data_IF_252232628151
#
_entry.id   IF_252232628151
#
_cell.length_a   1.000
_cell.length_b   1.000
_cell.length_c   1.000
_cell.angle_alpha   90.00
_cell.angle_beta   90.00
_cell.angle_gamma   90.00
#
_symmetry.space_group_name_H-M   'P 1'
#
loop_
_entity.id
_entity.type
_entity.pdbx_description
1 polymer ?
#
# COMPACT_ATOMS: atom_id res chain seq x y z
N UNK A 1 -16.36 -11.81 -11.75
CA UNK A 1 -16.96 -10.94 -11.77
C UNK A 1 -16.60 -10.12 -11.43
N UNK A 2 -17.19 -9.44 -12.91
CA UNK A 2 -16.74 -8.24 -13.47
C UNK A 2 -16.99 -6.81 -12.58
N UNK A 3 -16.06 -6.18 -11.88
CA UNK A 3 -16.59 -4.74 -10.83
C UNK A 3 -16.38 -3.89 -11.60
N UNK A 4 -16.97 -3.55 -11.80
CA UNK A 4 -17.18 -1.56 -12.04
C UNK A 4 -17.49 -0.68 -11.36
N UNK A 5 -17.44 -0.61 -9.79
CA UNK A 5 -17.15 0.44 -9.17
C UNK A 5 -16.41 0.18 -7.66
N UNK A 6 -15.94 0.64 -7.16
CA UNK A 6 -15.04 0.55 -6.04
C UNK A 6 -15.21 1.96 -4.83
N UNK A 7 -15.94 1.32 -3.38
CA UNK A 7 -16.36 2.36 -2.98
C UNK A 7 -15.01 2.02 -1.30
N UNK A 8 -14.60 3.38 -0.87
CA UNK A 8 -14.08 3.35 0.56
C UNK A 8 -14.46 4.20 1.77
N UNK A 9 -14.66 3.41 2.97
CA UNK A 9 -14.90 4.14 3.76
C UNK A 9 -13.65 4.76 4.22
N UNK A 10 -13.47 5.78 5.12
CA UNK A 10 -12.21 6.57 5.41
C UNK A 10 -12.15 6.19 6.52
N UNK A 11 -12.51 6.26 7.75
CA UNK A 11 -11.93 6.25 9.23
C UNK A 11 -11.09 5.14 9.44
N UNK A 12 -10.14 4.24 9.19
CA UNK A 12 -9.80 3.25 9.33
C UNK A 12 -9.92 2.18 8.48
N UNK A 13 -10.23 2.94 7.23
CA UNK A 13 -9.66 2.39 5.70
C UNK A 13 -8.81 2.99 5.05
N UNK A 14 -9.17 4.13 4.12
CA UNK A 14 -8.32 4.98 3.39
C UNK A 14 -7.44 5.57 4.11
N UNK A 15 -8.16 6.03 5.17
CA UNK A 15 -6.45 6.94 5.54
C UNK A 15 -6.29 6.50 6.76
N UNK A 16 -4.72 6.00 7.10
CA UNK A 16 -3.68 5.35 8.48
C UNK A 16 -4.35 6.48 8.91
N UNK A 17 -3.51 5.86 10.66
CA UNK A 17 -3.56 6.46 11.55
C UNK A 17 -2.31 7.73 11.96
N UNK A 18 -2.09 8.29 10.92
CA UNK A 18 -1.41 9.45 10.69
C UNK A 18 -2.50 10.39 9.78
N UNK A 19 -3.83 9.66 9.58
CA UNK A 19 -4.24 10.91 8.66
C UNK A 19 -4.04 11.08 7.14
N UNK A 20 -3.19 9.95 6.93
CA UNK A 20 -3.11 10.35 4.91
C UNK A 20 -3.38 8.93 4.74
N UNK A 21 -3.44 9.16 3.31
CA UNK A 21 -3.11 7.74 2.47
C UNK A 21 -2.40 7.67 2.02
N UNK A 22 -2.26 5.88 2.25
CA UNK A 22 -0.59 5.85 1.96
C UNK A 22 -0.27 5.73 -0.24
N UNK A 23 0.77 5.57 -0.26
CA UNK A 23 1.22 5.86 -1.74
C UNK A 23 0.82 4.44 -2.18
N UNK A 24 0.76 3.44 -2.08
CA UNK A 24 0.46 2.53 -2.65
C UNK A 24 -1.13 2.50 -2.82
N UNK A 25 -1.71 2.72 -1.92
CA UNK A 25 -2.92 3.07 -2.05
C UNK A 25 -3.71 4.06 -2.99
N UNK A 26 -2.72 5.32 -3.28
CA UNK A 26 -2.92 6.28 -4.53
C UNK A 26 -2.63 5.69 -5.96
N UNK A 27 -1.55 5.15 -6.08
CA UNK A 27 -1.14 4.11 -6.94
C UNK A 27 -2.22 3.30 -7.41
N UNK A 28 -3.11 2.42 -6.31
CA UNK A 28 -4.39 1.48 -6.33
C UNK A 28 -5.11 2.16 -7.24
N UNK A 29 -5.76 3.22 -6.56
CA UNK A 29 -7.23 4.17 -7.38
C UNK A 29 -7.08 4.62 -8.54
N UNK A 30 -5.42 4.86 -8.69
CA UNK A 30 -4.85 5.71 -10.44
C UNK A 30 -5.05 4.58 -10.92
N UNK A 31 -4.74 3.01 -10.97
CA UNK A 31 -4.69 1.92 -11.30
C UNK A 31 -6.70 1.39 -12.23
N UNK A 32 -7.04 1.36 -10.61
CA UNK A 32 -8.86 1.27 -11.19
C UNK A 32 -8.97 1.72 -12.01
N UNK A 33 -8.89 4.07 -11.85
CA UNK A 33 -9.58 5.00 -12.69
C UNK A 33 -8.74 4.28 -14.12
N UNK A 34 -7.76 3.84 -14.53
CA UNK A 34 -7.01 3.61 -15.67
C UNK A 34 -7.59 1.93 -16.49
N UNK A 35 -8.26 1.81 -15.48
CA UNK A 35 -8.84 0.22 -15.61
C UNK A 35 -10.87 0.73 -16.45
N UNK A 36 -10.94 1.87 -15.86
CA UNK A 36 -12.08 2.21 -15.83
C UNK A 36 -12.87 2.15 -15.57
N UNK A 37 -12.80 1.81 -14.24
CA UNK A 37 -13.52 1.42 -12.70
C UNK A 37 -13.71 2.28 -11.88
N UNK A 38 -15.05 2.75 -11.71
CA UNK A 38 -15.62 4.18 -10.93
C UNK A 38 -14.91 4.14 -9.27
N UNK A 39 -14.24 5.09 -9.22
CA UNK A 39 -13.77 5.04 -7.37
C UNK A 39 -14.69 6.18 -6.45
N UNK A 40 -15.22 6.08 -5.59
CA UNK A 40 -15.81 6.79 -4.78
C UNK A 40 -15.59 6.72 -2.94
N UNK A 41 -16.27 7.62 -2.33
CA UNK A 41 -16.48 7.55 -1.04
C UNK A 41 -17.72 7.03 -0.67
N UNK A 42 -17.31 6.06 0.63
CA UNK A 42 -18.74 5.95 1.43
C UNK A 42 -18.55 6.05 2.71
N UNK A 43 -18.79 7.24 3.68
CA UNK A 43 -18.76 8.10 4.73
C UNK A 43 -20.00 8.22 5.63
N UNK A 44 -19.46 8.11 6.81
CA UNK A 44 -20.42 9.33 7.67
C UNK A 44 -19.73 10.76 8.12
N UNK A 45 -18.92 11.18 7.31
CA UNK A 45 -18.22 12.55 7.26
C UNK A 45 -19.23 13.48 6.39
N UNK A 46 -19.60 14.91 6.46
CA UNK A 46 -19.98 15.52 5.32
C UNK A 46 -19.18 16.13 4.12
N UNK A 47 -19.78 16.62 2.76
CA UNK A 47 -18.77 16.76 2.02
C UNK A 47 -17.79 17.60 2.12
N UNK A 48 -17.78 18.73 3.61
CA UNK A 48 -16.36 19.89 3.16
C UNK A 48 -15.15 18.82 3.51
N UNK A 49 -15.20 18.01 4.37
CA UNK A 49 -14.22 16.87 4.74
C UNK A 49 -14.02 16.60 3.74
N UNK A 50 -14.63 15.21 2.45
CA UNK A 50 -14.45 14.46 2.06
C UNK A 50 -13.60 15.29 0.27
N UNK A 51 -14.49 16.56 0.44
CA UNK A 51 -13.52 17.47 -1.07
C UNK A 51 -12.28 17.31 -1.13
N UNK A 52 -11.23 17.69 0.16
CA UNK A 52 -10.01 17.45 -0.29
C UNK A 52 -9.38 16.18 -0.74
N UNK A 53 -9.87 15.27 -0.65
CA UNK A 53 -9.72 13.53 -1.03
C UNK A 53 -10.43 13.71 -2.35
N UNK A 54 -11.61 14.00 -2.83
CA UNK A 54 -12.25 13.65 -3.72
C UNK A 54 -10.87 14.31 -5.16
N UNK A 55 -10.55 15.87 -4.49
CA UNK A 55 -9.95 16.15 -5.56
C UNK A 55 -7.95 15.71 -5.74
N UNK A 56 -7.65 15.41 -5.00
CA UNK A 56 -6.38 14.84 -4.33
C UNK A 56 -6.20 13.12 -5.33
N UNK A 57 -6.86 12.21 -5.06
CA UNK A 57 -7.06 11.44 -5.54
C UNK A 57 -8.35 11.13 -6.96
N UNK A 58 -8.46 12.05 -7.48
CA UNK A 58 -9.72 12.36 -8.56
C UNK A 58 -10.79 11.32 -8.78
N UNK A 59 -11.44 11.33 -7.33
CA UNK A 59 -12.52 10.03 -7.17
C UNK A 59 -13.72 10.88 -8.40
N UNK A 60 -14.70 9.44 -8.51
CA UNK A 60 -15.57 10.08 -9.17
C UNK A 60 -16.64 10.44 -8.83
N UNK A 61 -16.97 9.79 -7.31
CA UNK A 61 -18.04 10.82 -6.17
C UNK A 61 -17.94 10.28 -4.83
N UNK A 62 -18.70 11.15 -4.14
CA UNK A 62 -18.75 10.70 -2.64
C UNK A 62 -19.92 10.61 -2.06
N UNK A 63 -20.30 9.10 -1.25
CA UNK A 63 -21.74 9.23 -0.47
C UNK A 63 -21.28 9.73 0.56
N UNK A 64 -21.59 10.87 1.17
CA UNK A 64 -21.59 11.45 2.57
C UNK A 64 -22.78 11.06 3.39
N UNK A 65 -22.61 11.71 4.59
CA UNK A 65 -23.66 11.39 5.71
C UNK A 65 -24.38 10.22 5.82
N UNK A 66 -24.51 9.02 5.39
CA UNK A 66 -24.65 8.03 5.34
C UNK A 66 -25.42 7.79 4.54
N UNK A 67 -25.21 8.42 3.02
CA UNK A 67 -26.00 8.31 2.00
C UNK A 67 -27.20 9.50 1.89
N UNK A 68 -27.35 10.71 2.55
CA UNK A 68 -28.27 11.48 2.84
C UNK A 68 -27.36 12.83 1.49
N UNK A 69 -26.53 12.87 1.22
CA UNK A 69 -26.06 13.63 0.41
C UNK A 69 -24.75 13.41 -0.45
N UNK A 70 -25.07 12.85 -1.44
CA UNK A 70 -24.36 12.71 -3.03
C UNK A 70 -24.02 13.54 -4.17
N UNK A 71 -22.60 13.26 -4.22
CA UNK A 71 -22.05 14.62 -5.34
C UNK A 71 -20.89 13.89 -5.95
N UNK A 72 -20.82 14.28 -7.12
CA UNK A 72 -19.54 13.70 -8.12
C UNK A 72 -19.01 15.26 -8.46
N UNK A 73 -17.59 15.52 -8.98
CA UNK A 73 -17.03 16.58 -9.33
C UNK A 73 -17.85 17.64 -9.90
N UNK A 74 -18.43 17.12 -10.42
CA UNK A 74 -19.70 18.41 -11.34
C UNK A 74 -20.92 18.59 -10.80
N UNK A 75 -21.20 17.49 -10.11
CA UNK A 75 -22.69 18.06 -9.57
C UNK A 75 -22.97 17.33 -8.44
N UNK A 76 -23.92 17.77 -7.49
CA UNK A 76 -25.03 16.82 -6.76
C UNK A 76 -25.53 16.03 -7.55
N UNK A 77 -25.41 14.22 -7.01
CA UNK A 77 -26.23 13.36 -7.55
C UNK A 77 -27.50 13.19 -6.65
N UNK A 78 -27.57 13.27 -5.25
CA UNK A 78 -28.54 13.15 -4.43
C UNK A 78 -28.57 13.94 -3.21
N UNK A 79 -29.39 14.41 -2.48
CA UNK A 79 -29.68 15.26 -1.34
C UNK A 79 -31.14 15.02 -0.83
N UNK A 80 -30.65 14.50 0.50
CA UNK A 80 -31.85 13.86 0.84
C UNK A 80 -31.77 14.75 2.44
N UNK A 81 -32.27 16.26 2.76
CA UNK A 81 -32.09 16.48 4.20
C UNK A 81 -33.54 15.86 5.03
N UNK A 82 -32.77 16.23 6.39
CA UNK A 82 -33.83 16.06 7.12
C UNK A 82 -35.50 16.70 6.94
N UNK A 83 -36.69 16.26 7.84
CA UNK A 83 -37.44 17.56 7.37
C UNK A 83 -37.60 18.09 8.58
N UNK A 84 -37.66 19.80 8.49
CA UNK A 84 -37.82 20.75 9.35
C UNK A 84 -38.76 20.02 10.46
N UNK A 85 -39.72 18.95 10.36
CA UNK A 85 -40.68 19.43 11.93
C UNK A 85 -39.87 18.19 12.85
N UNK A 86 -39.11 16.99 11.80
CA UNK A 86 -38.24 16.38 12.79
C UNK A 86 -36.95 16.92 13.75
N UNK A 87 -36.13 18.02 12.58
CA UNK A 87 -35.10 18.81 13.18
C UNK A 87 -35.62 19.48 14.41
N UNK A 88 -36.99 20.24 14.26
CA UNK A 88 -37.37 20.85 15.73
C UNK A 88 -37.54 20.02 16.72
N UNK A 89 -38.15 18.66 16.34
CA UNK A 89 -38.69 17.87 17.62
C UNK A 89 -37.16 17.47 18.28
N UNK A 90 -36.11 17.13 17.58
CA UNK A 90 -34.81 16.61 17.91
C UNK A 90 -34.13 17.62 18.82
N UNK A 91 -34.33 19.20 18.06
CA UNK A 91 -33.74 20.15 19.39
C UNK A 91 -34.65 20.47 20.47
N UNK A 92 -35.89 20.32 20.31
CA UNK A 92 -36.67 20.46 21.46
C UNK A 92 -36.50 19.01 22.91
N UNK A 93 -36.06 17.70 22.27
CA UNK A 93 -35.40 17.02 22.87
C UNK A 93 -33.80 17.30 23.37
N UNK A 94 -32.83 17.03 22.32
CA UNK A 94 -31.65 17.83 23.17
C UNK A 94 -31.91 18.88 24.11
N UNK A 95 -32.74 19.83 24.28
CA UNK A 95 -32.93 20.75 24.97
C UNK A 95 -33.33 20.18 26.35
N UNK A 96 -34.82 19.69 26.72
CA UNK A 96 -35.42 19.20 27.49
C UNK A 96 -34.30 18.02 27.80
N UNK A 97 -33.72 16.92 27.45
CA UNK A 97 -32.73 16.04 28.28
C UNK A 97 -31.19 16.71 28.21
N UNK A 98 -31.32 17.54 27.80
CA UNK A 98 -29.73 18.34 28.09
C UNK A 98 -28.83 17.77 27.12
N UNK A 99 -28.89 17.20 26.03
CA UNK A 99 -27.88 16.66 24.93
C UNK A 99 -27.83 18.08 24.26
N UNK A 100 -26.42 17.20 23.74
CA UNK A 100 -25.51 18.45 22.65
C UNK A 100 -25.99 17.64 21.09
N UNK A 101 -25.91 18.91 20.26
CA UNK A 101 -26.29 18.12 19.10
C UNK A 101 -25.23 19.13 18.59
N UNK A 102 -24.87 18.46 16.47
CA UNK A 102 -24.58 19.13 15.63
C UNK A 102 -25.39 19.00 14.35
N UNK A 103 -25.67 19.93 13.60
CA UNK A 103 -26.39 19.68 12.26
C UNK A 103 -25.01 19.95 11.06
N UNK A 104 -25.20 18.89 10.52
CA UNK A 104 -24.49 18.81 8.84
C UNK A 104 -25.08 19.12 7.83
N UNK A 105 -24.48 20.12 7.45
CA UNK A 105 -25.25 21.26 5.93
C UNK A 105 -24.14 20.60 4.89
N UNK A 106 -24.56 21.18 3.93
CA UNK A 106 -23.28 20.65 2.92
C UNK A 106 -21.69 21.38 3.42
N UNK A 107 -21.86 22.53 3.96
CA UNK A 107 -20.36 23.31 4.46
C UNK A 107 -19.75 22.73 5.16
N UNK A 108 -20.73 22.50 6.70
CA UNK A 108 -19.97 22.52 7.24
C UNK A 108 -20.87 21.43 8.67
N UNK A 109 -20.07 21.00 9.85
CA UNK A 109 -20.93 20.55 10.55
C UNK A 109 -20.95 21.78 11.85
N UNK A 110 -22.05 22.19 12.07
CA UNK A 110 -22.68 23.51 12.94
C UNK A 110 -23.36 23.20 14.05
N UNK A 111 -22.86 23.89 15.33
CA UNK A 111 -23.60 23.67 16.57
C UNK A 111 -22.89 23.51 17.94
N UNK A 112 -22.94 22.24 18.30
CA UNK A 112 -21.81 22.18 19.58
C UNK A 112 -20.38 22.08 19.59
N UNK A 113 -20.12 23.46 19.69
CA UNK A 113 -18.40 23.46 19.88
C UNK A 113 -17.42 22.78 20.91
N UNK A 114 -18.16 21.99 21.60
CA UNK A 114 -17.45 20.95 22.53
C UNK A 114 -17.46 19.42 21.27
N UNK A 115 -18.20 18.87 20.37
CA UNK A 115 -18.35 18.16 19.69
C UNK A 115 -17.07 18.73 18.37
N UNK A 116 -17.43 20.02 17.97
CA UNK A 116 -16.44 20.67 16.81
C UNK A 116 -14.99 20.29 17.57
N UNK A 117 -14.31 20.39 18.86
CA UNK A 117 -13.43 20.41 19.53
C UNK A 117 -12.47 18.45 19.46
N UNK A 118 -14.18 17.98 19.72
CA UNK A 118 -13.82 16.23 19.84
C UNK A 118 -13.57 16.18 18.44
N UNK A 119 -13.70 16.37 17.51
CA UNK A 119 -13.58 16.14 15.89
C UNK A 119 -12.37 16.93 15.86
N UNK A 120 -11.43 17.74 16.43
CA UNK A 120 -10.73 18.24 15.97
C UNK A 120 -9.07 17.63 16.07
N UNK A 121 -8.30 17.48 15.29
CA UNK A 121 -7.55 16.43 14.54
C UNK A 121 -6.20 16.52 15.84
N UNK A 122 -6.38 17.13 17.32
CA UNK A 122 -5.71 16.83 18.35
C UNK A 122 -6.25 16.19 19.14
N UNK A 123 -7.75 16.10 19.19
CA UNK A 123 -9.07 15.23 20.28
C UNK A 123 -8.34 13.39 19.93
N UNK A 124 -8.67 13.48 19.16
CA UNK A 124 -8.77 11.85 18.33
C UNK A 124 -7.14 11.30 19.14
N UNK A 125 -6.12 12.07 18.79
CA UNK A 125 -4.57 11.59 19.10
C UNK A 125 -4.77 11.20 20.87
N UNK A 126 -5.21 12.12 20.98
CA UNK A 126 -5.36 12.29 22.83
C UNK A 126 -5.85 11.21 23.61
N UNK A 127 -6.96 10.79 22.53
CA UNK A 127 -7.27 8.73 22.94
C UNK A 127 -6.61 7.84 23.06
N UNK A 128 -5.70 7.40 22.16
CA UNK A 128 -4.83 6.75 21.98
C UNK A 128 -4.28 6.64 23.29
N UNK A 129 -3.55 7.96 24.16
CA UNK A 129 -2.56 7.56 25.21
C UNK A 129 -3.28 7.85 26.41
N UNK A 130 -5.12 7.46 26.53
CA UNK A 130 -5.15 6.95 27.63
C UNK A 130 -5.90 5.79 28.03
N UNK A 131 -5.37 5.17 28.96
CA UNK A 131 -5.46 4.17 29.31
C UNK A 131 -7.08 3.53 29.43
N UNK A 132 -7.85 2.33 29.23
CA UNK A 132 -8.88 1.97 29.00
C UNK A 132 -9.69 2.25 30.29
N UNK A 133 -8.86 2.04 31.22
CA UNK A 133 -9.93 2.39 33.06
C UNK A 133 -10.11 3.75 33.09
N UNK A 134 -9.24 4.51 32.83
CA UNK A 134 -9.67 5.89 32.56
C UNK A 134 -10.15 6.78 31.95
N UNK A 135 -10.76 6.21 30.69
CA UNK A 135 -11.53 7.26 29.83
C UNK A 135 -12.54 7.39 29.66
N UNK A 136 -13.40 6.72 31.27
CA UNK A 136 -14.98 7.10 31.67
C UNK A 136 -14.72 8.19 32.83
N UNK A 137 -13.63 8.62 33.72
CA UNK A 137 -13.89 9.13 34.81
C UNK A 137 -13.31 10.69 33.43
N UNK A 138 -12.38 11.04 32.99
CA UNK A 138 -12.17 12.31 31.85
C UNK A 138 -13.02 12.75 31.20
N UNK A 139 -13.56 12.13 30.91
CA UNK A 139 -14.88 12.32 29.80
C UNK A 139 -15.66 13.19 30.76
N UNK A 140 -16.12 12.67 31.51
CA UNK A 140 -17.26 12.92 32.37
C UNK A 140 -17.41 14.14 32.94
N UNK A 141 -15.81 14.39 33.00
CA UNK A 141 -15.35 15.44 34.18
C UNK A 141 -15.41 17.01 33.46
N UNK A 142 -14.52 16.23 31.79
CA UNK A 142 -14.42 17.47 31.07
C UNK A 142 -15.52 17.75 30.34
N UNK A 143 -16.22 17.15 30.21
CA UNK A 143 -17.66 17.68 29.19
C UNK A 143 -18.62 18.68 30.25
N UNK A 144 -18.43 18.08 31.42
CA UNK A 144 -19.03 18.59 32.83
C UNK A 144 -19.06 20.30 32.58
N UNK A 145 -17.22 20.42 32.34
CA UNK A 145 -16.54 21.90 32.38
C UNK A 145 -16.79 22.79 31.15
N UNK A 146 -16.81 21.83 30.22
CA UNK A 146 -16.58 22.46 28.78
C UNK A 146 -18.21 23.02 28.31
N UNK A 147 -19.46 22.45 28.50
CA UNK A 147 -20.94 22.65 28.77
C UNK A 147 -20.88 23.69 29.34
N UNK A 148 -20.57 24.25 30.50
CA UNK A 148 -21.00 25.17 31.27
C UNK A 148 -20.08 25.77 30.97
N UNK A 149 -19.17 26.08 29.79
CA UNK A 149 -18.13 27.33 29.33
C UNK A 149 -18.49 27.89 27.67
N UNK A 150 -19.42 27.02 27.37
CA UNK A 150 -20.01 27.37 25.99
C UNK A 150 -21.18 26.53 25.77
N UNK A 151 -22.47 27.20 26.33
CA UNK A 151 -24.11 26.33 26.16
C UNK A 151 -24.57 26.82 24.91
N UNK A 152 -24.85 25.61 24.54
CA UNK A 152 -25.22 25.63 22.93
C UNK A 152 -26.96 26.05 23.62
N UNK A 153 -27.53 27.44 22.35
CA UNK A 153 -28.56 27.92 22.33
C UNK A 153 -29.65 27.24 21.35
N UNK A 154 -30.85 26.97 21.95
CA UNK A 154 -31.78 26.70 20.66
C UNK A 154 -32.34 27.42 20.01
N UNK A 155 -32.32 28.53 19.73
CA UNK A 155 -32.20 30.00 18.83
C UNK A 155 -31.17 29.60 17.76
N UNK A 156 -30.37 29.63 18.17
CA UNK A 156 -29.47 29.40 16.94
C UNK A 156 -29.25 27.75 16.14
N UNK A 157 -29.63 27.05 16.82
CA UNK A 157 -30.03 25.89 16.04
C UNK A 157 -31.21 26.03 15.43
N UNK A 158 -32.30 26.65 15.85
CA UNK A 158 -33.38 26.83 15.06
C UNK A 158 -33.41 27.45 13.27
N UNK A 159 -32.31 28.34 13.77
CA UNK A 159 -31.46 29.59 12.61
C UNK A 159 -30.56 28.51 11.72
N UNK A 160 -30.24 27.92 12.22
CA UNK A 160 -29.62 26.88 11.49
C UNK A 160 -30.14 25.91 10.37
N UNK A 161 -31.14 25.60 11.04
CA UNK A 161 -32.22 24.13 10.08
C UNK A 161 -32.87 25.51 8.90
N UNK A 162 -33.19 26.40 9.22
CA UNK A 162 -33.55 27.20 7.77
C UNK A 162 -33.11 26.51 6.31
N UNK A 163 -31.11 26.32 6.93
CA UNK A 163 -30.66 25.32 5.75
C UNK A 163 -30.99 24.19 5.49
N UNK A 164 -31.03 23.47 4.51
CA UNK A 164 -30.91 21.48 4.93
C UNK A 164 -29.79 21.53 5.56
N UNK A 165 -30.12 20.41 6.37
CA UNK A 165 -29.44 19.96 6.95
C UNK A 165 -29.84 18.24 7.17
N UNK A 166 -28.03 17.65 6.50
CA UNK A 166 -28.27 15.97 6.11
C UNK A 166 -27.82 14.68 6.98
N UNK A 167 -27.38 15.75 8.55
CA UNK A 167 -27.40 14.40 9.46
C UNK A 167 -27.14 15.57 10.85
N UNK A 168 -27.84 14.38 11.56
CA UNK A 168 -28.24 15.23 13.17
C UNK A 168 -26.90 14.55 13.79
N UNK A 169 -25.56 15.18 14.57
CA UNK A 169 -24.97 14.45 15.27
C UNK A 169 -25.32 14.31 17.22
N UNK A 170 -25.35 13.43 17.52
CA UNK A 170 -26.25 13.36 19.08
C UNK A 170 -24.97 12.88 19.90
N UNK A 171 -24.45 13.74 21.12
CA UNK A 171 -23.95 12.94 22.37
C UNK A 171 -24.82 12.04 22.76
N UNK A 172 -24.66 10.47 22.83
CA UNK A 172 -25.47 9.63 23.45
C UNK A 172 -24.70 8.42 23.21
N UNK A 173 -24.45 8.18 24.74
CA UNK A 173 -24.40 6.29 24.48
C UNK A 173 -24.62 5.53 24.04
N UNK A 174 -24.56 4.09 24.24
CA UNK A 174 -25.59 3.33 23.02
C UNK A 174 -26.87 2.92 23.51
N UNK A 175 -27.30 2.76 25.15
CA UNK A 175 -28.31 2.93 25.68
C UNK A 175 -28.56 4.30 25.67
N UNK A 176 -28.46 5.36 25.32
CA UNK A 176 -29.29 6.47 25.82
C UNK A 176 -29.85 6.27 23.95
N UNK A 177 -28.64 6.06 23.12
CA UNK A 177 -29.34 6.95 21.37
C UNK A 177 -30.63 5.22 21.11
N UNK A 178 -30.44 4.30 22.11
CA UNK A 178 -31.23 3.29 21.89
C UNK A 178 -32.77 3.62 22.12
N UNK A 179 -32.72 4.69 23.45
CA UNK A 179 -33.85 5.37 23.82
C UNK A 179 -34.55 6.67 23.02
N UNK A 180 -33.58 6.81 22.53
CA UNK A 180 -34.25 8.42 21.82
C UNK A 180 -34.50 8.06 20.22
N UNK A 181 -34.02 6.53 19.82
CA UNK A 181 -34.42 5.92 18.29
C UNK A 181 -35.95 5.15 18.54
N UNK A 182 -36.36 5.07 20.05
CA UNK A 182 -37.48 4.18 20.08
C UNK A 182 -39.18 5.40 20.01
N UNK A 183 -38.42 6.96 20.67
CA UNK A 183 -38.96 8.18 20.29
C UNK A 183 -39.03 8.45 19.06
N UNK A 184 -38.33 8.09 18.24
CA UNK A 184 -38.39 8.63 16.75
C UNK A 184 -38.12 7.89 15.57
N UNK A 185 -38.91 6.74 15.33
CA UNK A 185 -39.18 5.64 14.65
C UNK A 185 -39.03 5.81 13.22
N UNK A 186 -39.16 7.05 13.07
CA UNK A 186 -38.89 7.56 11.56
C UNK A 186 -37.59 7.97 11.30
N UNK A 187 -36.58 8.39 11.94
CA UNK A 187 -35.58 7.99 11.81
C UNK A 187 -34.03 7.03 12.09
N UNK A 188 -32.89 6.99 11.67
CA UNK A 188 -32.05 6.30 11.37
C UNK A 188 -31.25 6.68 12.34
N UNK A 189 -30.82 5.90 13.57
CA UNK A 189 -29.28 5.92 14.20
C UNK A 189 -28.21 4.74 13.69
N UNK A 190 -27.45 5.83 13.37
CA UNK A 190 -26.07 4.65 12.99
C UNK A 190 -24.96 5.44 14.31
N UNK A 191 -23.87 4.65 14.22
CA UNK A 191 -22.69 4.81 15.23
C UNK A 191 -21.70 4.35 14.64
N UNK A 192 -20.76 5.27 14.69
CA UNK A 192 -19.06 4.95 14.24
C UNK A 192 -18.65 5.35 15.93
N UNK A 193 -18.72 5.99 16.54
CA UNK A 193 -18.26 6.28 17.95
C UNK A 193 -19.21 5.79 19.20
N UNK A 194 -18.22 5.52 20.40
CA UNK A 194 -18.98 5.14 21.75
C UNK A 194 -20.01 6.53 22.33
N UNK A 195 -19.77 7.37 22.11
CA UNK A 195 -20.02 8.70 22.73
C UNK A 195 -21.28 9.52 21.95
N UNK A 196 -21.38 8.87 20.72
CA UNK A 196 -22.01 9.76 19.81
C UNK A 196 -22.58 8.76 18.74
N UNK A 197 -24.03 9.34 18.44
CA UNK A 197 -25.03 8.28 17.63
C UNK A 197 -25.09 9.45 15.93
N UNK A 198 -24.99 8.96 14.96
CA UNK A 198 -25.55 9.80 13.78
C UNK A 198 -26.91 9.64 13.83
N UNK A 199 -27.64 10.98 13.37
CA UNK A 199 -29.45 10.55 13.33
C UNK A 199 -29.51 11.31 11.58
N UNK A 200 -30.42 9.96 10.75
CA UNK A 200 -30.28 10.50 9.15
C UNK A 200 -31.72 9.86 9.20
N UNK A 201 -32.21 10.02 7.94
CA UNK A 201 -33.30 9.82 7.42
C UNK A 201 -33.72 8.24 7.26
N UNK A 202 -34.78 7.93 7.77
CA UNK A 202 -34.90 6.38 7.53
C UNK A 202 -34.69 5.97 5.68
N UNK A 203 -34.60 5.14 5.95
CA UNK A 203 -34.42 3.74 4.65
C UNK A 203 -32.95 4.17 3.87
N UNK A 204 -32.13 5.48 4.29
CA UNK A 204 -30.83 6.22 4.15
C UNK A 204 -29.38 5.37 4.33
N UNK A 205 -29.04 5.12 3.73
CA UNK A 205 -27.39 4.38 4.63
C UNK A 205 -26.06 4.24 3.60
N UNK A 206 -25.02 3.96 3.52
CA UNK A 206 -23.62 4.32 2.32
C UNK A 206 -24.57 3.48 1.51
N UNK A 207 -25.09 2.27 1.69
CA UNK A 207 -25.67 0.53 1.33
C UNK A 207 -26.21 1.57 -0.27
N UNK A 208 -27.22 1.97 0.86
CA UNK A 208 -28.74 3.27 -0.29
C UNK A 208 -27.93 4.47 -1.44
N UNK A 209 -26.82 4.99 -0.47
CA UNK A 209 -26.17 6.04 -1.31
C UNK A 209 -25.57 4.75 -2.29
N UNK A 210 -24.63 4.16 -2.35
CA UNK A 210 -24.25 3.54 -3.43
C UNK A 210 -25.14 2.57 -4.67
N UNK A 211 -26.02 2.43 -4.03
CA UNK A 211 -27.36 2.11 -4.84
C UNK A 211 -27.48 3.45 -5.68
N UNK A 212 -27.89 4.03 -5.32
CA UNK A 212 -28.23 5.46 -5.89
C UNK A 212 -27.08 6.01 -6.83
N UNK A 213 -25.91 6.28 -6.79
CA UNK A 213 -24.63 6.37 -7.67
C UNK A 213 -24.80 5.08 -8.93
N UNK A 214 -25.14 4.11 -8.53
CA UNK A 214 -24.86 2.77 -9.22
C UNK A 214 -26.32 3.04 -10.58
N UNK A 215 -27.27 3.58 -10.30
CA UNK A 215 -28.74 4.17 -10.92
C UNK A 215 -28.32 5.05 -12.03
N UNK A 216 -27.37 6.41 -11.25
CA UNK A 216 -26.77 6.89 -12.47
C UNK A 216 -25.50 6.85 -12.93
N UNK A 217 -24.74 6.17 -12.84
CA UNK A 217 -23.43 5.50 -13.63
C UNK A 217 -23.22 3.95 -14.49
N UNK A 218 -24.92 3.51 -14.05
CA UNK A 218 -24.91 2.20 -14.75
C UNK A 218 -24.18 1.07 -14.50
N UNK A 219 -23.99 1.12 -12.79
CA UNK A 219 -23.42 -0.34 -12.19
C UNK A 219 -24.25 -1.04 -11.72
N UNK A 220 -24.73 -2.13 -11.31
CA UNK A 220 -25.32 -2.86 -10.22
C UNK A 220 -24.58 -2.99 -8.70
N UNK A 221 -25.57 -3.24 -7.89
CA UNK A 221 -24.57 -3.58 -6.29
C UNK A 221 -23.82 -4.87 -6.57
N UNK A 222 -24.03 -5.67 -7.18
CA UNK A 222 -23.24 -6.76 -7.63
C UNK A 222 -22.02 -6.55 -8.15
N UNK A 223 -21.66 -5.71 -8.99
CA UNK A 223 -20.82 -4.81 -9.64
C UNK A 223 -19.73 -4.08 -8.76
N UNK A 224 -20.18 -3.94 -7.77
CA UNK A 224 -19.41 -3.25 -6.18
C UNK A 224 -18.61 -4.00 -5.65
N UNK A 225 -17.26 -3.44 -5.29
CA UNK A 225 -16.44 -3.67 -4.41
C UNK A 225 -16.69 -2.54 -3.53
N UNK A 226 -16.57 -3.08 -2.16
CA UNK A 226 -16.16 -2.24 -0.62
C UNK A 226 -15.20 -2.43 -0.30
N UNK A 227 -14.54 -1.62 0.83
CA UNK A 227 -13.89 -1.42 1.95
C UNK A 227 -14.27 -0.99 3.11
N UNK A 228 -14.10 -1.55 4.10
CA UNK A 228 -14.69 -1.27 5.64
C UNK A 228 -14.17 -1.72 6.69
N UNK A 229 -13.90 -0.80 8.34
CA UNK A 229 -13.34 -1.50 9.19
C UNK A 229 -14.17 -1.19 10.33
N UNK A 230 -15.72 -0.45 10.75
CA UNK A 230 -16.35 -0.23 11.34
C UNK A 230 -17.79 -0.57 11.28
N UNK A 231 -18.30 -0.71 12.70
CA UNK A 231 -19.78 -1.22 12.40
C UNK A 231 -20.93 -1.03 11.48
N UNK A 232 -21.03 0.56 11.69
CA UNK A 232 -21.26 1.42 10.62
C UNK A 232 -21.35 1.08 8.93
N UNK A 233 -19.97 0.25 8.90
CA UNK A 233 -19.99 -0.29 7.65
C UNK A 233 -20.46 -1.80 7.27
N UNK A 234 -20.84 -2.30 8.03
CA UNK A 234 -21.86 -3.74 7.78
C UNK A 234 -22.81 -3.56 7.51
N UNK A 235 -24.07 -2.96 7.09
CA UNK A 235 -24.84 -2.44 5.98
C UNK A 235 -24.29 -2.78 4.17
N UNK A 236 -23.30 -1.55 3.88
CA UNK A 236 -22.63 -1.62 2.93
C UNK A 236 -21.75 -2.93 2.34
N UNK A 237 -20.90 -3.41 3.87
CA UNK A 237 -20.24 -4.66 3.47
C UNK A 237 -21.37 -6.28 3.22
N UNK A 238 -22.28 -6.00 3.90
CA UNK A 238 -22.77 -6.94 3.59
C UNK A 238 -24.03 -6.94 2.48
N UNK A 239 -24.30 -5.98 2.05
CA UNK A 239 -25.25 -5.46 0.64
C UNK A 239 -24.36 -5.77 -1.15
N UNK A 240 -23.08 -5.40 -0.72
CA UNK A 240 -22.12 -5.17 -2.08
C UNK A 240 -21.73 -6.46 -2.51
N UNK A 241 -21.93 -6.58 -3.49
CA UNK A 241 -20.80 -8.05 -4.53
C UNK A 241 -19.77 -8.31 -4.06
N UNK A 242 -18.84 -7.81 -3.47
CA UNK A 242 -17.39 -7.69 -2.92
C UNK A 242 -17.46 -7.14 -1.56
N UNK A 243 -17.08 -7.91 -0.67
CA UNK A 243 -16.34 -6.52 0.28
C UNK A 243 -15.24 -6.71 1.06
N UNK A 244 -14.78 -6.33 1.56
CA UNK A 244 -13.40 -6.35 1.69
C UNK A 244 -13.06 -5.60 3.96
N UNK A 245 -13.19 -6.23 4.77
CA UNK A 245 -13.12 -5.94 6.23
C UNK A 245 -11.29 -5.64 6.03
N UNK A 246 -10.95 -4.02 6.67
CA UNK A 246 -9.81 -4.17 6.76
C UNK A 246 -9.16 -5.03 8.24
N UNK A 247 -7.71 -5.37 7.87
CA UNK A 247 -6.96 -5.65 8.86
C UNK A 247 -7.41 -5.18 10.43
N UNK A 248 -7.59 -3.94 10.29
CA UNK A 248 -7.77 -3.36 11.78
C UNK A 248 -9.26 -3.38 12.43
N UNK A 249 -9.91 -3.35 11.52
CA UNK A 249 -11.34 -3.92 11.66
C UNK A 249 -12.12 -4.64 12.53
N UNK A 250 -13.24 -4.48 13.23
CA UNK A 250 -13.60 -4.77 14.13
C UNK A 250 -14.19 -6.61 13.62
N UNK A 251 -14.31 -7.51 14.83
CA UNK A 251 -14.89 -8.61 14.16
C UNK A 251 -16.14 -8.94 13.77
N UNK A 252 -17.15 -7.99 13.68
CA UNK A 252 -18.58 -7.61 13.45
C UNK A 252 -18.17 -7.70 11.66
N UNK A 253 -17.48 -6.78 11.52
CA UNK A 253 -17.23 -6.29 9.90
C UNK A 253 -16.59 -7.71 8.62
N UNK A 254 -15.23 -8.12 9.85
CA UNK A 254 -14.93 -9.07 8.78
C UNK A 254 -15.33 -10.59 9.17
N UNK A 255 -16.35 -10.70 10.11
CA UNK A 255 -17.39 -11.94 9.86
C UNK A 255 -18.46 -11.76 8.56
N UNK A 256 -19.16 -10.72 8.06
CA UNK A 256 -19.73 -10.23 7.25
C UNK A 256 -19.41 -10.24 6.25
N UNK A 257 -18.25 -9.50 5.76
CA UNK A 257 -17.28 -9.08 4.76
C UNK A 257 -16.45 -10.23 3.99
N UNK A 258 -16.31 -10.75 2.74
CA UNK A 258 -16.27 -11.60 1.30
C UNK A 258 -14.72 -11.46 1.63
N UNK A 259 -13.56 -11.05 2.67
CA UNK A 259 -12.65 -11.20 2.62
C UNK A 259 -11.58 -10.37 3.76
N UNK A 260 -10.96 -10.48 4.03
CA UNK A 260 -10.23 -9.31 5.32
C UNK A 260 -8.78 -9.32 4.72
N UNK A 261 -8.53 -8.46 4.66
CA UNK A 261 -6.97 -7.55 3.92
C UNK A 261 -6.15 -7.37 5.07
N UNK A 262 -4.81 -7.06 4.76
CA UNK A 262 -4.26 -6.44 5.91
C UNK A 262 -4.69 -4.86 6.38
N UNK A 263 -4.42 -3.93 7.35
CA UNK A 263 -4.57 -3.31 7.87
C UNK A 263 -4.33 -1.93 6.98
N UNK A 264 -5.27 -0.75 7.57
CA UNK A 264 -4.77 0.81 6.41
C UNK A 264 -3.76 0.96 6.80
N UNK A 265 -2.86 0.59 7.58
CA UNK A 265 -1.41 1.12 7.87
C UNK A 265 -0.73 0.00 7.13
N UNK A 266 -0.75 -1.17 6.60
CA UNK A 266 -0.01 -2.18 5.65
C UNK A 266 -0.53 -2.30 4.47
N UNK A 267 -0.76 -1.81 3.56
CA UNK A 267 -1.18 -1.57 2.06
C UNK A 267 -2.70 -2.50 2.30
N UNK A 268 -3.32 -2.66 3.20
CA UNK A 268 -4.37 -3.51 2.78
C UNK A 268 -5.17 -3.36 1.73
N UNK A 269 -5.52 -2.10 1.34
CA UNK A 269 -6.26 -1.60 -0.06
C UNK A 269 -5.70 -2.36 -1.20
N UNK A 270 -4.22 -1.91 -1.28
CA UNK A 270 -3.75 -2.66 -2.45
C UNK A 270 -3.36 -4.21 -2.77
N UNK A 271 -3.06 -4.77 -0.91
CA UNK A 271 -3.07 -6.06 -1.36
C UNK A 271 -4.68 -6.82 -1.72
N UNK A 272 -5.80 -6.39 -1.28
CA UNK A 272 -6.70 -6.70 -1.13
C UNK A 272 -7.48 -6.90 -3.02
N UNK A 273 -6.89 -5.82 -3.37
CA UNK A 273 -7.08 -5.37 -5.46
C UNK A 273 -6.35 -6.58 -5.95
N UNK A 274 -4.70 -6.48 -5.78
CA UNK A 274 -3.79 -7.95 -6.41
C UNK A 274 -4.42 -9.37 -6.06
N UNK A 275 -5.41 -9.61 -4.60
CA UNK A 275 -5.90 -10.88 -3.80
C UNK A 275 -6.58 -11.22 -5.27
N UNK A 276 -7.89 -10.32 -5.48
CA UNK A 276 -8.65 -10.37 -6.61
C UNK A 276 -8.25 -10.08 -7.54
N UNK A 277 -7.07 -9.79 -7.87
CA UNK A 277 -6.76 -9.77 -9.35
C UNK A 277 -7.16 -8.41 -10.06
N UNK A 278 -7.75 -7.59 -9.59
CA UNK A 278 -8.27 -5.93 -10.15
C UNK A 278 -6.90 -5.33 -10.12
N UNK A 279 -6.18 -4.81 -9.12
CA UNK A 279 -4.70 -4.67 -9.98
C UNK A 279 -4.17 -6.11 -10.13
N UNK A 280 -3.90 -6.20 -11.16
CA UNK A 280 -2.46 -6.99 -11.37
C UNK A 280 -1.73 -6.86 -9.95
N UNK A 281 -1.62 -8.10 -9.44
CA UNK A 281 0.21 -8.07 -8.72
C UNK A 281 1.20 -7.56 -9.70
N UNK A 282 1.80 -6.51 -9.60
CA UNK A 282 2.27 -5.87 -10.10
C UNK A 282 2.57 -6.70 -11.33
N UNK A 283 2.48 -6.24 -12.86
CA UNK A 283 3.58 -6.81 -13.52
C UNK A 283 5.05 -7.19 -13.79
N UNK A 284 5.05 -8.11 -12.36
CA UNK A 284 6.49 -7.72 -12.20
C UNK A 284 6.89 -8.88 -11.99
N UNK A 285 7.34 -9.81 -13.17
CA UNK A 285 7.83 -10.78 -12.89
C UNK A 285 9.22 -10.75 -11.91
N UNK A 286 8.25 -11.32 -10.58
CA UNK A 286 8.95 -12.01 -9.40
C UNK A 286 9.68 -12.99 -9.64
N UNK A 287 10.39 -13.37 -9.42
CA UNK A 287 11.35 -14.85 -9.20
C UNK A 287 11.18 -14.75 -7.77
N UNK A 288 10.86 -16.54 -7.32
CA UNK A 288 11.28 -17.03 -5.55
C UNK A 288 13.07 -16.96 -5.59
N UNK A 289 13.93 -16.49 -6.12
CA UNK A 289 14.93 -16.39 -6.18
C UNK A 289 15.26 -14.67 -5.79
N UNK A 290 16.00 -14.91 -4.55
CA UNK A 290 16.48 -13.22 -4.10
C UNK A 290 17.20 -12.40 -4.86
N UNK A 291 17.79 -13.22 -5.31
CA UNK A 291 19.02 -12.54 -6.51
C UNK A 291 18.59 -11.79 -7.25
N UNK A 292 17.72 -12.42 -8.20
CA UNK A 292 17.15 -12.40 -9.44
C UNK A 292 16.66 -10.98 -8.98
N UNK A 293 15.46 -10.94 -8.01
CA UNK A 293 14.46 -9.87 -7.49
C UNK A 293 15.62 -8.80 -7.16
N UNK A 294 16.51 -8.45 -6.64
CA UNK A 294 17.73 -7.42 -6.70
C UNK A 294 17.71 -7.04 -7.42
N UNK A 295 18.55 -7.92 -8.51
CA UNK A 295 18.82 -7.53 -9.88
C UNK A 295 17.85 -6.89 -10.82
N UNK A 296 16.65 -7.59 -10.91
CA UNK A 296 15.35 -6.76 -11.39
C UNK A 296 15.33 -5.12 -10.47
N UNK A 297 15.42 -5.19 -9.96
CA UNK A 297 15.20 -3.72 -9.17
C UNK A 297 15.99 -2.71 -9.44
N UNK A 298 17.42 -3.46 -9.47
CA UNK A 298 18.41 -2.76 -9.99
C UNK A 298 18.50 -1.66 -11.33
N UNK A 299 17.92 -2.67 -12.47
CA UNK A 299 17.36 -2.67 -13.59
C UNK A 299 16.37 -1.58 -13.77
N UNK A 300 15.12 -1.78 -12.74
CA UNK A 300 14.22 -0.96 -12.79
C UNK A 300 14.87 0.72 -12.70
N UNK A 301 15.78 1.03 -11.77
CA UNK A 301 15.93 1.90 -11.17
C UNK A 301 17.16 2.71 -12.38
N UNK A 302 17.95 1.68 -12.60
CA UNK A 302 18.89 2.31 -13.92
C UNK A 302 18.20 2.31 -15.49
N UNK A 303 17.83 1.69 -15.83
CA UNK A 303 17.22 1.79 -16.50
C UNK A 303 15.73 2.02 -17.12
N UNK A 304 15.20 2.58 -16.41
CA UNK A 304 13.78 3.13 -16.30
C UNK A 304 12.57 2.43 -16.59
N UNK A 305 13.05 1.03 -17.09
CA UNK A 305 12.04 -0.43 -17.38
C UNK A 305 12.65 -1.34 -16.82
N UNK A 306 11.59 -3.03 -16.49
CA UNK A 306 12.21 -4.14 -16.62
C UNK A 306 11.03 -4.52 -17.80
N UNK A 307 11.60 -6.03 -18.15
CA UNK A 307 10.80 -6.92 -19.25
C UNK A 307 10.34 -7.75 -18.38
N UNK A 308 8.88 -7.82 -18.58
CA UNK A 308 7.82 -8.78 -17.92
C UNK A 308 7.63 -10.44 -18.49
N UNK A 309 7.58 -10.03 -19.79
CA UNK A 309 7.47 -11.24 -20.50
C UNK A 309 8.63 -11.98 -21.20
N UNK A 310 8.34 -13.05 -20.90
CA UNK A 310 10.14 -13.92 -21.83
C UNK A 310 10.21 -13.33 -23.27
N UNK A 311 11.45 -12.63 -23.40
CA UNK A 311 11.72 -12.50 -25.12
C UNK A 311 13.30 -12.79 -25.38
N UNK A 312 13.25 -13.40 -26.67
CA UNK A 312 14.65 -13.32 -27.12
C UNK A 312 14.98 -11.98 -27.23
N UNK A 313 16.60 -11.75 -26.91
CA UNK A 313 17.50 -11.36 -27.00
C UNK A 313 17.80 -11.25 -28.99
N UNK A 314 17.61 -10.32 -29.27
CA UNK A 314 18.40 -9.63 -30.67
C UNK A 314 19.64 -10.09 -30.96
N UNK A 315 20.36 -10.77 -31.91
CA UNK A 315 21.94 -10.73 -32.28
C UNK A 315 22.59 -9.71 -31.40
N UNK A 316 22.18 -8.34 -31.72
CA UNK A 316 23.04 -7.30 -31.20
C UNK A 316 23.16 -7.29 -29.36
N UNK A 317 21.90 -7.11 -29.16
CA UNK A 317 21.90 -7.67 -27.77
C UNK A 317 22.26 -8.26 -27.06
N UNK A 318 22.24 -9.76 -27.31
CA UNK A 318 22.98 -10.78 -26.82
C UNK A 318 24.67 -10.85 -26.84
N UNK A 319 25.46 -9.89 -28.27
CA UNK A 319 26.52 -9.81 -27.86
C UNK A 319 26.59 -8.99 -26.94
N UNK A 320 26.57 -7.59 -26.92
CA UNK A 320 26.59 -6.49 -25.43
C UNK A 320 26.10 -7.49 -24.11
N UNK A 321 25.11 -8.47 -24.44
CA UNK A 321 25.16 -9.43 -22.84
C UNK A 321 26.51 -10.33 -23.02
N UNK A 322 26.64 -10.77 -23.86
CA UNK A 322 27.96 -11.45 -23.67
C UNK A 322 29.44 -10.83 -23.58
N UNK A 323 29.79 -9.49 -23.68
CA UNK A 323 31.08 -8.82 -23.67
C UNK A 323 31.14 -8.17 -22.52
N UNK A 324 29.79 -7.60 -22.18
CA UNK A 324 30.11 -7.90 -20.23
C UNK A 324 30.22 -9.07 -19.48
N UNK A 325 30.22 -10.26 -19.90
CA UNK A 325 30.72 -11.45 -19.34
C UNK A 325 32.03 -11.69 -19.71
N UNK A 326 32.64 -11.09 -21.08
CA UNK A 326 33.45 -11.34 -20.81
C UNK A 326 34.47 -10.77 -20.69
N UNK A 327 34.52 -9.45 -20.31
CA UNK A 327 35.76 -8.49 -19.08
C UNK A 327 35.52 -9.12 -18.14
N UNK A 328 34.16 -9.09 -17.21
CA UNK A 328 34.85 -10.36 -15.81
C UNK A 328 35.38 -11.67 -15.78
N UNK A 329 35.21 -12.44 -17.03
CA UNK A 329 36.28 -13.48 -16.99
C UNK A 329 37.54 -13.36 -17.10
N UNK A 330 37.93 -12.35 -18.10
CA UNK A 330 39.32 -11.49 -18.13
C UNK A 330 39.76 -11.27 -16.71
N UNK A 331 39.13 -10.31 -16.02
CA UNK A 331 39.44 -9.92 -14.50
C UNK A 331 40.00 -11.18 -13.69
N UNK A 332 38.70 -12.38 -13.65
CA UNK A 332 38.72 -13.68 -12.82
C UNK A 332 40.58 -13.74 -13.43
N UNK A 333 40.35 -13.93 -14.70
CA UNK A 333 41.93 -14.56 -15.08
C UNK A 333 43.20 -14.00 -14.62
N UNK A 334 42.50 -12.32 -14.44
CA UNK A 334 43.78 -11.50 -14.10
C UNK A 334 43.75 -11.52 -12.47
N UNK A 335 42.74 -12.03 -11.56
CA UNK A 335 43.06 -12.31 -10.58
C UNK A 335 43.58 -13.52 -9.75
N UNK A 336 43.54 -14.44 -10.98
CA UNK A 336 44.16 -15.93 -10.75
C UNK A 336 45.53 -16.12 -11.09
N UNK A 337 45.82 -14.76 -11.85
CA UNK A 337 47.51 -14.87 -12.00
C UNK A 337 48.61 -14.21 -11.44
N UNK A 338 49.24 -14.77 -11.02
CA UNK A 338 51.09 -14.46 -9.92
C UNK A 338 51.69 -13.38 -10.89
N UNK A 339 51.93 -13.11 -12.19
CA UNK A 339 52.53 -12.43 -13.14
C UNK A 339 51.95 -12.18 -14.59
N UNK A 340 52.51 -11.15 -15.05
CA UNK A 340 51.90 -10.77 -16.51
C UNK A 340 52.18 -12.19 -17.58
N UNK A 341 52.82 -12.48 -17.53
CA UNK A 341 53.37 -13.61 -18.24
C UNK A 341 52.42 -14.67 -18.35
N UNK A 342 52.03 -15.17 -17.08
CA UNK A 342 50.90 -16.02 -16.69
C UNK A 342 49.69 -15.91 -17.19
N UNK A 343 49.51 -14.34 -16.73
CA UNK A 343 48.41 -13.68 -17.60
C UNK A 343 47.67 -13.74 -19.29
N UNK A 344 48.98 -13.27 -19.64
CA UNK A 344 49.20 -13.32 -21.21
C UNK A 344 48.85 -14.99 -21.82
N UNK A 345 49.44 -15.87 -21.23
CA UNK A 345 49.78 -17.26 -21.52
C UNK A 345 48.11 -17.91 -21.23
N UNK A 346 47.63 -17.68 -20.44
CA UNK A 346 46.31 -17.38 -19.89
C UNK A 346 45.19 -16.66 -20.71
N UNK A 347 45.40 -15.98 -21.55
CA UNK A 347 44.76 -15.22 -22.60
C UNK A 347 44.31 -15.94 -23.77
N UNK A 348 46.17 -16.27 -24.06
CA UNK A 348 46.12 -16.51 -25.35
C UNK A 348 45.54 -18.27 -25.09
N UNK A 349 45.40 -19.10 -24.25
CA UNK A 349 44.69 -20.43 -24.20
C UNK A 349 43.14 -20.19 -23.96
N UNK A 350 42.72 -18.64 -23.79
CA UNK A 350 41.28 -18.41 -23.96
C UNK A 350 40.95 -18.44 -25.18
N UNK A 351 41.85 -17.73 -25.77
CA UNK A 351 41.26 -16.87 -27.80
C UNK A 351 40.98 -18.54 -28.05
N UNK A 352 42.07 -19.63 -27.94
CA UNK A 352 42.15 -20.67 -28.56
C UNK A 352 41.16 -21.56 -28.10
N UNK A 353 40.19 -21.70 -26.96
CA UNK A 353 39.33 -22.38 -26.07
C UNK A 353 38.59 -21.61 -26.58
N UNK A 354 38.01 -20.45 -27.26
CA UNK A 354 36.82 -19.69 -27.56
C UNK A 354 36.79 -20.00 -29.15
N UNK A 355 37.75 -20.24 -30.05
CA UNK A 355 38.05 -21.15 -30.86
C UNK A 355 36.87 -21.81 -31.48
N UNK A 356 37.51 -22.85 -30.45
CA UNK A 356 37.36 -24.26 -30.42
C UNK A 356 35.77 -24.80 -29.93
N UNK A 357 34.97 -23.71 -29.03
CA UNK A 357 33.64 -23.73 -28.83
C UNK A 357 33.30 -23.01 -30.05
N UNK A 358 33.36 -22.15 -30.46
CA UNK A 358 32.61 -22.09 -31.86
C UNK A 358 32.84 -22.54 -32.83
N UNK A 359 33.60 -23.41 -33.20
CA UNK A 359 33.43 -24.23 -33.87
C UNK A 359 32.62 -26.03 -33.76
N UNK A 360 32.81 -26.35 -32.28
CA UNK A 360 31.65 -27.38 -31.84
C UNK A 360 30.36 -26.69 -31.42
N UNK A 361 30.32 -25.41 -31.55
CA UNK A 361 28.68 -24.96 -31.39
C UNK A 361 28.25 -25.51 -33.08
N UNK A 362 28.72 -24.71 -33.75
CA UNK A 362 28.47 -24.56 -35.68
C UNK A 362 28.16 -25.93 -36.16
N UNK A 363 28.69 -27.10 -35.09
CA UNK A 363 28.67 -28.72 -35.99
C UNK A 363 27.39 -28.61 -35.23
N UNK A 364 26.83 -28.39 -34.32
CA UNK A 364 25.45 -28.71 -33.29
C UNK A 364 24.78 -28.55 -34.03
N UNK A 365 24.02 -27.07 -34.45
CA UNK A 365 22.95 -26.51 -34.73
C UNK A 365 23.15 -25.06 -35.58
N UNK A 366 21.86 -25.19 -36.45
CA UNK A 366 21.82 -23.77 -36.90
C UNK A 366 21.96 -22.70 -36.24
N UNK A 367 22.60 -21.94 -36.69
CA UNK A 367 22.23 -20.39 -36.13
C UNK A 367 20.51 -19.96 -36.12
N UNK A 368 19.70 -19.72 -35.64
CA UNK A 368 18.62 -19.28 -35.19
C UNK A 368 18.23 -18.57 -33.74
N UNK A 369 17.43 -17.43 -34.08
CA UNK A 369 16.86 -16.97 -32.63
C UNK A 369 16.22 -17.55 -32.05
N UNK A 370 16.18 -18.24 -31.08
CA UNK A 370 16.21 -19.02 -30.23
C UNK A 370 16.12 -18.07 -29.03
N UNK A 371 14.85 -18.20 -27.40
CA UNK A 371 14.42 -17.95 -26.50
C UNK A 371 14.86 -19.11 -25.69
N UNK A 372 14.88 -20.40 -25.85
CA UNK A 372 14.75 -21.81 -25.03
C UNK A 372 16.58 -21.75 -25.35
N UNK A 373 17.15 -21.48 -26.51
CA UNK A 373 18.77 -21.78 -26.85
C UNK A 373 19.44 -20.66 -25.50
N UNK A 374 18.60 -19.16 -25.82
CA UNK A 374 19.62 -18.64 -25.01
C UNK A 374 19.36 -18.63 -23.69
N UNK A 375 18.32 -19.00 -23.15
CA UNK A 375 18.01 -19.32 -21.76
C UNK A 375 19.01 -20.89 -20.86
N UNK A 376 18.90 -21.73 -21.80
CA UNK A 376 19.72 -22.75 -22.09
C UNK A 376 20.90 -22.44 -21.57
N UNK A 377 21.58 -21.59 -22.43
CA UNK A 377 23.25 -21.20 -22.27
C UNK A 377 23.36 -20.07 -20.81
N UNK A 378 22.19 -19.54 -20.65
CA UNK A 378 22.39 -18.54 -19.30
C UNK A 378 22.63 -19.38 -17.95
N UNK A 379 21.56 -20.28 -18.48
CA UNK A 379 21.57 -21.15 -16.72
C UNK A 379 22.77 -22.09 -16.73
N UNK A 380 23.36 -22.30 -18.21
CA UNK A 380 24.65 -23.27 -18.05
C UNK A 380 25.63 -22.66 -17.08
N UNK A 381 26.02 -21.20 -18.08
CA UNK A 381 26.68 -20.40 -17.14
C UNK A 381 26.64 -19.96 -15.70
N UNK A 382 25.63 -19.55 -15.12
CA UNK A 382 25.09 -19.21 -13.73
C UNK A 382 25.46 -20.65 -12.90
N UNK A 383 25.18 -21.47 -13.86
CA UNK A 383 25.38 -23.09 -13.06
C UNK A 383 27.02 -23.28 -12.62
N UNK A 384 27.67 -23.33 -13.49
CA UNK A 384 29.40 -23.15 -13.81
C UNK A 384 29.98 -21.98 -13.28
N UNK A 385 29.18 -21.06 -12.68
CA UNK A 385 29.75 -19.93 -11.94
C UNK A 385 29.50 -20.29 -10.10
N UNK A 386 28.66 -20.83 -10.39
CA UNK A 386 27.71 -21.33 -8.90
C UNK A 386 28.60 -22.75 -8.23
N UNK A 387 29.33 -23.49 -9.38
CA UNK A 387 30.26 -24.44 -9.65
C UNK A 387 31.93 -24.24 -9.10
N UNK A 388 32.24 -22.82 -9.61
CA UNK A 388 33.02 -22.36 -9.19
C UNK A 388 33.45 -22.20 -7.61
N UNK A 389 32.27 -20.82 -7.16
CA UNK A 389 32.16 -20.78 -5.99
C UNK A 389 32.12 -21.90 -4.77
N UNK A 390 31.19 -23.08 -5.15
CA UNK A 390 31.57 -24.88 -4.42
C UNK A 390 32.76 -25.06 -4.26
N UNK A 391 33.29 -25.15 -5.63
CA UNK A 391 35.33 -26.13 -5.75
C UNK A 391 35.94 -24.71 -5.23
N UNK A 392 35.59 -23.33 -4.68
CA UNK A 392 36.57 -22.67 -4.02
C UNK A 392 35.92 -23.08 -1.94
N UNK A 393 35.20 -23.33 -2.21
CA UNK A 393 34.53 -23.47 -0.89
C UNK A 393 34.02 -21.99 -0.23
N UNK A 394 33.78 -21.30 -1.40
CA UNK A 394 33.15 -19.66 -0.49
C UNK A 394 31.47 -19.52 -0.97
N UNK A 395 30.64 -18.96 -0.10
CA UNK A 395 29.61 -18.99 -0.32
C UNK A 395 28.88 -17.55 -0.96
N UNK A 396 28.27 -17.33 -2.03
CA UNK A 396 28.61 -16.20 -2.31
C UNK A 396 27.22 -15.23 -1.86
N UNK A 397 26.16 -15.88 -1.43
CA UNK A 397 24.62 -15.04 -0.82
C UNK A 397 25.13 -13.69 -0.22
N UNK A 398 26.14 -13.66 0.85
CA UNK A 398 26.38 -12.18 1.40
C UNK A 398 27.09 -11.77 0.50
N UNK A 399 28.60 -11.96 -0.45
CA UNK A 399 29.35 -11.34 -1.40
C UNK A 399 28.23 -10.56 -2.42
N UNK A 400 27.21 -12.00 -3.14
CA UNK A 400 26.22 -11.07 -3.82
C UNK A 400 25.83 -9.48 -3.30
N UNK A 401 24.95 -9.56 -1.98
CA UNK A 401 24.51 -8.12 -1.73
C UNK A 401 25.50 -7.28 -1.39
N UNK A 402 26.98 -7.36 -0.99
CA UNK A 402 27.63 -6.03 -1.04
C UNK A 402 28.23 -5.76 -2.58
N UNK A 403 28.32 -6.61 -3.29
CA UNK A 403 28.09 -6.36 -4.87
C UNK A 403 27.10 -5.19 -5.20
N UNK A 404 25.61 -5.81 -4.91
CA UNK A 404 24.15 -5.49 -5.00
C UNK A 404 24.58 -4.33 -4.69
N UNK A 405 24.52 -3.82 -2.93
CA UNK A 405 24.54 -2.30 -2.78
C UNK A 405 25.52 -1.60 -3.27
N UNK A 406 27.07 -1.93 -3.65
CA UNK A 406 27.75 -0.94 -4.72
C UNK A 406 27.21 -0.64 -6.00
N UNK A 407 26.60 -1.51 -6.56
CA UNK A 407 26.06 -1.26 -7.41
C UNK A 407 24.93 -0.21 -7.83
N UNK A 408 24.28 -0.69 -6.49
CA UNK A 408 22.92 0.55 -6.28
C UNK A 408 23.79 2.30 -6.14
N UNK A 409 25.06 1.76 -4.95
CA UNK A 409 25.21 3.03 -4.97
C UNK A 409 25.82 4.25 -5.99
N UNK A 410 25.55 3.68 -7.21
CA UNK A 410 26.00 4.18 -8.78
C UNK A 410 24.65 5.49 -8.60
N UNK A 411 23.89 5.61 -8.37
CA UNK A 411 22.68 6.64 -8.20
C UNK A 411 23.16 7.94 -7.63
N UNK A 412 23.14 8.54 -8.51
CA UNK A 412 23.56 10.18 -8.37
C UNK A 412 22.52 10.77 -7.37
N UNK A 413 23.15 11.85 -6.56
CA UNK A 413 22.12 12.76 -5.70
C UNK A 413 20.93 12.68 -6.25
N UNK A 414 20.76 12.98 -7.80
CA UNK A 414 19.63 13.49 -8.20
C UNK A 414 18.19 12.27 -8.29
N UNK A 415 18.95 11.10 -8.16
CA UNK A 415 17.87 9.75 -7.94
C UNK A 415 17.88 9.11 -9.40
N UNK A 416 19.17 9.68 -9.84
CA UNK A 416 18.98 8.77 -11.59
C UNK A 416 20.67 7.80 -11.62
N UNK A 417 20.77 6.81 -12.48
CA UNK A 417 21.80 6.56 -13.01
C UNK A 417 22.34 7.73 -14.18
N UNK A 418 23.98 7.90 -13.98
CA UNK A 418 24.49 8.83 -15.16
C UNK A 418 25.30 7.64 -15.56
N UNK A 419 25.26 7.48 -17.74
CA UNK A 419 25.99 6.75 -18.28
C UNK A 419 26.99 7.72 -18.75
N UNK A 420 28.04 6.62 -18.95
CA UNK A 420 29.35 7.48 -20.16
C UNK A 420 28.58 7.57 -21.60
N UNK A 421 28.58 8.45 -22.09
CA UNK A 421 28.37 8.59 -24.14
C UNK A 421 28.53 7.86 -24.75
N UNK A 422 30.14 7.38 -24.48
CA UNK A 422 30.64 6.41 -25.37
C UNK A 422 30.19 4.92 -25.11
N UNK A 423 30.97 4.64 -24.10
CA UNK A 423 30.41 3.04 -23.48
C UNK A 423 29.37 3.08 -22.90
N UNK A 424 28.42 3.72 -22.59
CA UNK A 424 27.15 3.61 -22.16
C UNK A 424 27.29 2.48 -20.87
N UNK A 425 28.55 2.58 -19.88
CA UNK A 425 28.29 2.01 -18.58
C UNK A 425 27.89 3.12 -17.53
N UNK A 426 27.45 2.77 -16.51
CA UNK A 426 27.36 3.70 -15.43
C UNK A 426 28.24 4.39 -14.68
N UNK A 427 28.29 5.67 -14.65
CA UNK A 427 29.49 6.00 -13.74
C UNK A 427 29.30 5.97 -12.86
N UNK A 428 30.17 6.52 -11.98
CA UNK A 428 30.22 6.10 -10.57
C UNK A 428 30.37 7.72 -10.05
N UNK A 429 29.39 8.12 -8.46
CA UNK A 429 29.46 9.49 -7.91
C UNK A 429 30.85 9.50 -7.48
N UNK A 430 31.42 11.33 -6.82
CA UNK A 430 32.48 11.17 -7.04
C UNK A 430 33.11 10.50 -5.41
N UNK A 431 31.85 10.73 -4.29
CA UNK A 431 32.29 9.85 -2.62
C UNK A 431 32.03 8.08 -3.01
N UNK A 432 31.26 7.63 -4.44
CA UNK A 432 31.17 6.23 -4.49
C UNK A 432 32.39 5.08 -4.00
N UNK A 433 33.92 5.57 -4.41
CA UNK A 433 34.92 4.89 -4.03
C UNK A 433 34.89 4.19 -2.69
N UNK A 434 34.73 5.44 -1.82
CA UNK A 434 35.01 5.38 -0.30
C UNK A 434 33.42 5.15 0.15
N UNK A 435 32.72 5.26 -0.11
CA UNK A 435 31.29 4.53 0.86
C UNK A 435 30.66 3.29 -0.08
N UNK A 436 30.99 3.19 -0.87
CA UNK A 436 30.08 1.78 -1.55
C UNK A 436 31.42 0.58 -2.46
N UNK A 437 32.63 1.20 -2.56
CA UNK A 437 33.29 -0.02 -2.84
C UNK A 437 33.35 -1.52 -2.31
N UNK A 438 33.08 -2.15 -2.63
CA UNK A 438 32.77 -3.77 -2.23
C UNK A 438 33.91 -4.25 -1.94
N UNK A 439 35.04 -4.06 -2.50
CA UNK A 439 36.40 -5.23 -2.01
C UNK A 439 36.92 -4.93 -0.46
N UNK A 440 36.44 -4.41 0.03
CA UNK A 440 36.76 -4.39 2.01
C UNK A 440 35.64 -4.72 2.34
N UNK A 441 34.84 -5.11 2.18
CA UNK A 441 33.67 -5.77 2.44
C UNK A 441 33.44 -7.22 1.65
N UNK A 442 33.77 -7.40 0.54
CA UNK A 442 34.01 -9.40 0.24
C UNK A 442 35.21 -9.88 1.18
N UNK A 443 36.07 -8.97 1.28
CA UNK A 443 37.29 -9.48 1.82
C UNK A 443 36.86 -9.76 3.63
N UNK A 444 36.52 -8.95 4.45
CA UNK A 444 35.85 -9.35 5.72
C UNK A 444 34.50 -10.37 5.67
N UNK A 445 34.24 -10.34 4.34
CA UNK A 445 32.77 -11.56 4.31
C UNK A 445 34.01 -12.94 4.50
N UNK A 446 34.64 -12.79 3.64
CA UNK A 446 35.50 -14.10 3.19
C UNK A 446 36.42 -14.33 4.58
N UNK A 447 37.10 -13.50 5.21
CA UNK A 447 37.55 -13.85 6.41
C UNK A 447 36.94 -14.44 7.99
N UNK A 448 35.82 -13.57 7.17
CA UNK A 448 33.95 -14.25 8.35
C UNK A 448 34.23 -16.20 8.09
N UNK A 449 34.02 -16.31 6.81
CA UNK A 449 33.30 -17.68 6.25
C UNK A 449 34.78 -18.24 6.79
N UNK A 450 36.09 -18.12 6.21
CA UNK A 450 37.60 -19.03 6.63
C UNK A 450 37.70 -19.12 8.19
N UNK A 451 37.12 -18.20 9.06
CA UNK A 451 37.30 -18.08 10.68
C UNK A 451 36.04 -19.36 11.13
N UNK A 452 34.96 -19.11 10.34
CA UNK A 452 34.06 -20.25 10.38
C UNK A 452 34.19 -21.25 10.17
N UNK A 453 34.45 -21.96 9.38
CA UNK A 453 35.07 -22.79 8.75
C UNK A 453 36.22 -23.26 9.98
N UNK A 454 37.32 -22.85 10.41
CA UNK A 454 38.21 -22.98 11.34
C UNK A 454 38.07 -23.46 12.61
N UNK A 455 37.06 -22.84 13.14
CA UNK A 455 36.33 -23.49 14.47
C UNK A 455 35.08 -24.78 14.26
N UNK A 456 34.68 -24.92 12.92
CA UNK A 456 34.03 -25.75 12.98
C UNK A 456 34.89 -27.58 12.75
N UNK A 457 36.11 -26.98 12.61
CA UNK A 457 37.08 -27.88 12.07
C UNK A 457 37.88 -28.05 13.71
N UNK A 458 37.89 -26.77 13.98
CA UNK A 458 38.67 -27.09 15.39
C UNK A 458 37.53 -27.96 16.45
N UNK A 459 36.74 -27.63 16.61
CA UNK A 459 35.29 -28.30 17.37
C UNK A 459 35.12 -29.91 16.76
N UNK A 460 35.43 -29.99 15.42
CA UNK A 460 35.05 -31.64 15.62
C UNK A 460 36.43 -32.20 15.73
N UNK A 461 37.57 -32.10 16.01
CA UNK A 461 38.96 -32.44 16.38
C UNK A 461 38.82 -32.63 17.82
N UNK A 462 37.84 -31.44 18.58
CA UNK A 462 37.66 -32.02 19.78
C UNK A 462 36.10 -32.98 20.25
N UNK A 463 35.51 -33.02 19.24
CA UNK A 463 34.76 -34.53 19.41
C UNK A 463 35.24 -35.59 19.04
N UNK A 464 36.10 -35.99 18.30
CA UNK A 464 36.90 -36.77 18.02
C UNK A 464 37.99 -37.34 18.86
N UNK A 465 38.53 -36.16 19.74
CA UNK A 465 39.38 -36.76 20.69
C UNK A 465 38.51 -37.15 22.62
N UNK A 466 37.04 -37.05 22.74
CA UNK A 466 36.80 -37.21 23.81
C UNK A 466 35.88 -38.79 23.62
N UNK A 467 35.90 -39.13 22.33
CA UNK A 467 35.38 -40.33 21.96
C UNK A 467 36.66 -41.31 21.83
N UNK A 468 37.66 -41.23 22.03
CA UNK A 468 38.96 -41.84 22.31
C UNK A 468 39.49 -42.20 23.54
#
# INVERSE_FOLDING_TARGET
MEIKAVFFDIDGTLINDSRTVLKSTEAAINSLQEQGILVGLATGRGPFFVKPFMDKLDLDFAVTYNGQYIFSKDRVVSATPIDKQSLRDLIAYAKEHRKEISLGTEQAMQGSKIMTFGMSSFSQWATQFIPRKMTRTVSHGFNKIVSKALPQHEEDLLKLIQEPIYQVLILADPAESAKIEADFPHLKFTRSSPYAADIINQGMSKLEGIRLVGQEYGFDIHQVMAFGDSDNDLEMLSGVGLSIAMGNGTSSVKEVAKHTTSSNSQDGIHRALEHFGILASEKVFVSRDHHFNKVKTFHGVMDESTQEEPIAWTPEEARHRADFKLEEVVEFLRAASSSEEEFDQSMARMHEALDKAAAKVRSKSKAEISLVGQVDALIDMLYFTYGSFVLMGVDPERIFDIVHQANMGKIFPDGKAHFDPVTHKILKPDDWEEKYAPEPAIERELERQIQAYQRNVEKAQKETKDEE
#
